data_IF_078661618298
#
_entry.id   IF_078661618298
#
_cell.length_a   1.000
_cell.length_b   1.000
_cell.length_c   1.000
_cell.angle_alpha   90.00
_cell.angle_beta   90.00
_cell.angle_gamma   90.00
#
_symmetry.space_group_name_H-M   'P 1'
#
loop_
_entity.id
_entity.type
_entity.pdbx_description
1 polymer ?
#
# COMPACT_ATOMS: atom_id res chain seq x y z
N UNK A 1 -43.95 -25.70 26.16
CA UNK A 1 -42.94 -25.65 24.77
C UNK A 1 -41.71 -26.15 25.49
N UNK A 2 -40.71 -27.22 25.00
CA UNK A 2 -39.62 -27.34 25.31
C UNK A 2 -38.88 -26.14 24.22
N UNK A 3 -38.08 -25.38 24.59
CA UNK A 3 -37.21 -24.32 24.11
C UNK A 3 -36.69 -25.66 22.68
N UNK A 4 -36.45 -24.95 21.43
CA UNK A 4 -36.26 -25.83 20.46
C UNK A 4 -34.32 -26.37 20.62
N UNK A 5 -33.73 -27.79 20.29
CA UNK A 5 -33.16 -28.16 20.32
C UNK A 5 -32.09 -27.18 19.27
N UNK A 6 -30.80 -27.04 20.03
CA UNK A 6 -29.63 -26.51 18.80
C UNK A 6 -29.53 -27.19 17.38
N UNK A 7 -30.27 -27.94 17.27
CA UNK A 7 -30.62 -28.58 15.87
C UNK A 7 -31.61 -28.12 14.93
N UNK A 8 -32.67 -28.01 15.74
CA UNK A 8 -33.69 -27.46 14.89
C UNK A 8 -33.75 -26.07 14.56
N UNK A 9 -32.81 -25.24 15.44
CA UNK A 9 -32.48 -23.64 15.49
C UNK A 9 -31.71 -23.89 14.28
N UNK A 10 -30.93 -24.71 14.18
CA UNK A 10 -29.48 -24.44 13.18
C UNK A 10 -30.09 -24.75 11.84
N UNK A 11 -31.32 -25.49 12.44
CA UNK A 11 -31.81 -25.45 10.12
C UNK A 11 -32.69 -25.27 10.25
N UNK A 12 -33.47 -24.31 10.82
CA UNK A 12 -34.33 -22.60 10.89
C UNK A 12 -33.43 -21.66 10.20
N UNK A 13 -32.13 -21.53 11.04
CA UNK A 13 -31.40 -20.73 10.55
C UNK A 13 -30.15 -20.06 9.49
N UNK A 14 -30.64 -21.38 8.65
CA UNK A 14 -29.86 -21.87 7.81
C UNK A 14 -31.16 -21.77 6.69
N UNK A 15 -31.69 -22.03 7.07
CA UNK A 15 -32.64 -21.92 5.81
C UNK A 15 -33.79 -21.03 5.83
N UNK A 16 -33.87 -20.05 6.92
CA UNK A 16 -34.51 -18.62 6.94
C UNK A 16 -33.50 -17.55 7.05
N UNK A 17 -34.41 -16.41 6.21
CA UNK A 17 -33.54 -15.36 6.22
C UNK A 17 -33.49 -13.98 8.08
N UNK A 18 -33.90 -14.64 9.05
CA UNK A 18 -34.02 -13.46 10.03
C UNK A 18 -33.38 -14.07 11.35
N UNK A 19 -32.22 -13.32 11.93
CA UNK A 19 -31.43 -13.50 12.91
C UNK A 19 -30.00 -14.49 12.75
N UNK A 20 -29.14 -14.94 11.75
CA UNK A 20 -28.21 -15.49 11.37
C UNK A 20 -26.86 -15.15 12.60
N UNK A 21 -27.08 -13.59 12.48
CA UNK A 21 -25.62 -12.96 12.93
C UNK A 21 -25.69 -13.18 14.44
N UNK A 22 -27.35 -13.03 15.05
CA UNK A 22 -27.28 -13.21 16.26
C UNK A 22 -27.07 -14.35 16.67
N UNK A 23 -27.24 -15.81 15.78
CA UNK A 23 -27.26 -16.93 16.47
C UNK A 23 -26.12 -17.26 16.44
N UNK A 24 -25.54 -17.09 15.46
CA UNK A 24 -23.73 -17.01 15.20
C UNK A 24 -22.97 -17.07 16.32
N UNK A 25 -23.22 -15.70 17.23
CA UNK A 25 -22.80 -15.02 18.23
C UNK A 25 -23.12 -15.90 19.64
N UNK A 26 -24.61 -16.66 19.37
CA UNK A 26 -24.90 -17.57 20.60
C UNK A 26 -24.38 -18.26 20.43
N UNK A 27 -23.88 -19.16 19.70
CA UNK A 27 -22.69 -20.47 19.04
C UNK A 27 -21.51 -20.43 19.51
N UNK A 28 -21.05 -19.26 19.18
CA UNK A 28 -19.82 -19.11 19.29
C UNK A 28 -19.43 -18.62 21.06
N UNK A 29 -20.58 -18.27 21.74
CA UNK A 29 -20.64 -18.21 23.31
C UNK A 29 -20.60 -19.22 23.54
N UNK A 30 -21.54 -20.35 23.28
CA UNK A 30 -21.59 -21.43 23.45
C UNK A 30 -20.34 -22.16 23.45
N UNK A 31 -19.57 -21.91 22.45
CA UNK A 31 -18.31 -22.99 22.20
C UNK A 31 -17.71 -22.40 23.19
N UNK A 32 -17.24 -20.88 23.26
CA UNK A 32 -16.16 -20.52 24.39
C UNK A 32 -16.62 -21.02 25.57
N UNK A 33 -17.77 -21.17 26.12
CA UNK A 33 -18.21 -22.00 27.37
C UNK A 33 -17.90 -23.43 27.43
N UNK A 34 -17.23 -24.09 27.01
CA UNK A 34 -17.53 -25.54 26.17
C UNK A 34 -18.36 -26.33 26.52
N UNK A 35 -20.04 -25.31 25.95
CA UNK A 35 -21.16 -25.96 26.11
C UNK A 35 -21.53 -26.96 24.90
N UNK A 36 -20.72 -26.72 23.97
CA UNK A 36 -21.25 -26.77 22.67
C UNK A 36 -19.46 -26.88 22.09
N UNK A 37 -18.93 -28.38 21.60
CA UNK A 37 -17.78 -28.46 20.53
C UNK A 37 -17.83 -28.10 19.24
N UNK A 38 -17.11 -27.53 19.19
CA UNK A 38 -16.76 -26.93 17.42
C UNK A 38 -16.62 -27.73 16.59
N UNK A 39 -16.35 -28.78 16.77
CA UNK A 39 -16.62 -30.18 15.93
C UNK A 39 -17.84 -30.17 15.54
N UNK A 40 -18.55 -30.93 17.14
CA UNK A 40 -19.78 -31.05 16.74
C UNK A 40 -20.60 -30.03 15.82
N UNK A 41 -20.55 -28.51 15.56
CA UNK A 41 -20.95 -27.37 15.00
C UNK A 41 -20.76 -27.95 13.52
N UNK A 42 -19.71 -28.21 13.38
CA UNK A 42 -19.22 -28.61 11.88
C UNK A 42 -20.11 -30.17 11.76
N UNK A 43 -20.19 -31.35 12.28
CA UNK A 43 -21.05 -32.33 11.65
C UNK A 43 -22.29 -31.72 11.73
N UNK A 44 -23.11 -31.09 12.46
CA UNK A 44 -24.21 -30.50 12.72
C UNK A 44 -24.84 -29.77 11.30
N UNK A 45 -23.80 -29.08 10.89
CA UNK A 45 -24.24 -27.96 9.18
C UNK A 45 -23.59 -29.29 8.22
N UNK A 46 -22.82 -30.38 8.80
CA UNK A 46 -23.05 -31.01 7.33
C UNK A 46 -24.15 -30.96 6.36
N UNK A 47 -25.28 -31.00 6.95
CA UNK A 47 -26.72 -30.78 5.60
C UNK A 47 -26.81 -30.16 4.73
N UNK A 48 -25.86 -28.86 5.12
CA UNK A 48 -25.97 -27.10 4.52
C UNK A 48 -24.51 -27.55 3.72
N UNK A 49 -23.69 -27.88 3.94
CA UNK A 49 -22.39 -27.80 4.11
C UNK A 49 -22.01 -28.45 2.63
N UNK A 50 -22.50 -29.95 2.20
CA UNK A 50 -22.43 -30.73 1.64
C UNK A 50 -23.59 -30.20 0.21
N UNK A 51 -24.34 -30.10 0.43
CA UNK A 51 -26.05 -29.57 -0.10
C UNK A 51 -25.45 -29.32 -1.65
N UNK A 52 -26.34 -29.86 -2.52
CA UNK A 52 -26.28 -29.51 -4.27
C UNK A 52 -26.80 -28.18 -4.01
N UNK A 53 -27.60 -27.18 -3.49
CA UNK A 53 -27.58 -25.90 -3.13
C UNK A 53 -26.53 -25.10 -2.95
N UNK A 54 -26.58 -24.09 -3.88
CA UNK A 54 -25.37 -22.95 -3.68
C UNK A 54 -25.46 -22.53 -2.59
N UNK A 55 -26.82 -21.64 -2.17
CA UNK A 55 -27.53 -20.60 -1.24
C UNK A 55 -27.24 -21.63 0.43
N UNK A 56 -27.66 -22.77 0.16
CA UNK A 56 -27.33 -23.74 1.37
C UNK A 56 -26.06 -23.65 1.82
N UNK A 57 -25.20 -24.02 0.62
CA UNK A 57 -23.60 -24.16 0.91
C UNK A 57 -23.30 -22.54 1.94
N UNK A 58 -23.82 -21.69 0.88
CA UNK A 58 -22.88 -20.42 1.39
C UNK A 58 -23.12 -19.80 2.54
N UNK A 59 -24.72 -20.53 3.56
CA UNK A 59 -25.84 -20.32 4.40
C UNK A 59 -24.81 -20.84 5.02
N UNK A 60 -24.42 -22.45 5.39
CA UNK A 60 -23.45 -23.11 6.16
C UNK A 60 -22.12 -22.85 6.31
N UNK A 61 -21.43 -22.34 5.38
CA UNK A 61 -20.50 -21.64 5.29
C UNK A 61 -20.17 -20.31 6.40
N UNK A 62 -20.92 -20.06 5.59
CA UNK A 62 -20.96 -18.30 6.41
C UNK A 62 -21.48 -18.51 8.39
N UNK A 63 -22.03 -19.65 8.51
CA UNK A 63 -21.98 -19.82 10.05
C UNK A 63 -20.87 -20.09 10.39
N UNK A 64 -19.79 -21.02 10.26
CA UNK A 64 -18.76 -21.05 10.63
C UNK A 64 -18.04 -20.02 10.34
N UNK A 65 -17.89 -19.41 9.24
CA UNK A 65 -17.38 -18.05 9.14
C UNK A 65 -17.33 -16.99 10.47
N UNK A 66 -18.75 -16.90 10.48
CA UNK A 66 -19.13 -16.09 12.12
C UNK A 66 -18.61 -16.58 13.34
N UNK A 67 -18.95 -17.66 13.40
CA UNK A 67 -18.65 -18.57 14.72
C UNK A 67 -16.82 -18.22 14.72
N UNK A 68 -16.29 -18.38 13.62
CA UNK A 68 -14.87 -18.54 13.79
C UNK A 68 -14.67 -16.96 14.31
N UNK A 69 -14.86 -15.92 13.74
CA UNK A 69 -14.81 -14.66 14.07
C UNK A 69 -15.74 -14.35 15.39
N UNK A 70 -16.23 -14.85 16.28
CA UNK A 70 -16.20 -14.54 17.41
C UNK A 70 -16.16 -15.68 18.73
N UNK A 71 -14.62 -16.38 18.25
CA UNK A 71 -14.40 -17.03 19.69
C UNK A 71 -13.08 -16.39 19.24
N UNK A 72 -12.15 -16.46 20.55
CA UNK A 72 -11.19 -15.64 20.73
C UNK A 72 -9.97 -16.69 20.28
N UNK A 73 -8.88 -15.78 19.54
CA UNK A 73 -8.07 -16.31 18.78
C UNK A 73 -6.78 -17.27 18.76
N UNK A 74 -7.14 -17.45 20.24
CA UNK A 74 -6.28 -18.63 20.79
C UNK A 74 -7.21 -19.79 21.67
N UNK A 75 -8.59 -20.06 21.23
CA UNK A 75 -9.31 -20.77 21.47
C UNK A 75 -9.31 -22.53 20.82
N UNK A 76 -9.07 -22.27 19.22
CA UNK A 76 -9.11 -23.71 18.76
C UNK A 76 -7.09 -23.75 18.45
N UNK A 77 -6.85 -24.50 19.33
CA UNK A 77 -5.91 -26.07 19.03
C UNK A 77 -5.31 -26.38 17.66
N UNK A 78 -4.30 -26.59 17.25
CA UNK A 78 -3.25 -26.73 16.08
C UNK A 78 -4.07 -27.50 15.21
N UNK A 79 -4.52 -28.59 15.84
CA UNK A 79 -5.56 -29.83 15.08
C UNK A 79 -6.64 -29.63 14.32
N UNK A 80 -6.92 -28.54 15.66
CA UNK A 80 -8.73 -28.75 14.93
C UNK A 80 -8.49 -27.05 14.06
N UNK A 81 -7.69 -25.85 14.21
CA UNK A 81 -7.37 -25.41 12.85
C UNK A 81 -6.40 -26.26 11.71
N UNK A 82 -6.29 -27.31 11.53
CA UNK A 82 -5.40 -27.49 10.66
C UNK A 82 -6.52 -28.31 9.93
N UNK A 83 -7.48 -28.82 10.54
CA UNK A 83 -8.87 -29.50 9.61
C UNK A 83 -10.05 -28.82 9.26
N UNK A 84 -10.12 -27.37 9.54
CA UNK A 84 -10.95 -26.37 9.11
C UNK A 84 -10.28 -25.48 8.44
N UNK A 85 -8.82 -25.41 8.24
CA UNK A 85 -8.25 -24.72 7.50
C UNK A 85 -8.20 -25.22 6.02
N UNK A 86 -7.99 -26.89 5.98
CA UNK A 86 -8.38 -27.82 4.95
C UNK A 86 -9.57 -27.86 4.34
N UNK A 87 -10.41 -27.89 5.36
CA UNK A 87 -11.97 -27.42 4.68
C UNK A 87 -11.91 -26.16 4.15
N UNK A 88 -11.84 -24.98 4.48
CA UNK A 88 -11.59 -23.51 4.17
C UNK A 88 -11.21 -23.47 2.72
N UNK A 89 -9.46 -24.33 2.83
CA UNK A 89 -9.00 -23.95 1.47
C UNK A 89 -9.82 -24.76 0.24
N UNK A 90 -10.17 -25.92 0.30
CA UNK A 90 -10.88 -26.78 -0.40
C UNK A 90 -12.30 -25.68 -0.79
N UNK A 91 -12.95 -25.08 -0.14
CA UNK A 91 -14.36 -24.58 -0.60
C UNK A 91 -13.76 -23.68 -1.45
N UNK A 92 -12.22 -22.81 -1.36
CA UNK A 92 -12.06 -21.67 -2.38
C UNK A 92 -12.12 -22.13 -3.57
N UNK A 93 -12.45 -23.52 -4.21
CA UNK A 93 -13.04 -23.60 -5.15
C UNK A 93 -14.35 -24.21 -5.66
N UNK A 94 -15.22 -23.99 -4.40
CA UNK A 94 -16.32 -23.62 -5.16
C UNK A 94 -17.17 -22.51 -5.68
N UNK A 95 -18.38 -22.83 -5.85
CA UNK A 95 -19.44 -21.86 -6.24
C UNK A 95 -19.05 -19.92 -5.99
N UNK A 96 -18.66 -19.28 -7.08
CA UNK A 96 -18.74 -17.74 -6.64
C UNK A 96 -19.40 -17.00 -5.81
N UNK A 97 -20.79 -17.86 -5.42
CA UNK A 97 -21.83 -17.18 -4.71
C UNK A 97 -21.19 -17.60 -3.28
N UNK A 98 -20.37 -18.74 -3.22
CA UNK A 98 -19.72 -19.36 -1.78
C UNK A 98 -18.36 -18.67 -1.06
N UNK A 99 -17.85 -18.28 -2.04
CA UNK A 99 -16.84 -17.76 -2.31
C UNK A 99 -16.54 -15.97 -0.68
N UNK A 100 -17.14 -15.47 -0.86
CA UNK A 100 -17.46 -14.42 0.09
C UNK A 100 -17.61 -14.74 1.85
N UNK A 101 -18.59 -16.11 1.88
CA UNK A 101 -18.34 -16.46 3.25
C UNK A 101 -16.85 -17.33 3.11
N UNK A 102 -15.98 -17.68 2.64
CA UNK A 102 -15.08 -18.54 2.39
C UNK A 102 -13.97 -17.70 3.35
N UNK A 103 -14.18 -16.54 2.23
CA UNK A 103 -12.61 -15.26 2.64
C UNK A 103 -12.84 -14.76 4.02
N UNK A 104 -14.43 -15.06 4.64
CA UNK A 104 -14.07 -14.01 5.71
C UNK A 104 -14.33 -15.39 7.20
N UNK A 105 -14.31 -16.83 6.51
CA UNK A 105 -13.46 -17.41 7.87
C UNK A 105 -12.09 -17.78 7.57
N UNK A 106 -11.87 -17.83 6.56
CA UNK A 106 -10.23 -17.65 6.05
C UNK A 106 -9.60 -16.69 6.73
N UNK A 107 -10.28 -15.32 6.77
CA UNK A 107 -9.52 -13.95 7.43
C UNK A 107 -9.45 -14.00 9.37
N UNK A 108 -10.41 -15.20 9.52
CA UNK A 108 -10.30 -15.20 10.58
C UNK A 108 -9.25 -16.37 11.51
N UNK A 109 -9.48 -17.21 10.38
CA UNK A 109 -8.41 -18.63 10.77
C UNK A 109 -7.05 -18.04 10.39
N UNK A 110 -6.88 -16.56 9.48
CA UNK A 110 -4.74 -16.38 9.31
C UNK A 110 -4.82 -15.24 10.69
N UNK A 111 -6.00 -15.12 11.87
CA UNK A 111 -5.58 -14.30 12.65
C UNK A 111 -5.34 -14.93 13.60
N UNK A 112 -5.95 -16.53 13.80
CA UNK A 112 -5.49 -17.66 15.40
C UNK A 112 -4.41 -17.69 15.54
N UNK A 113 -3.68 -17.71 16.49
CA UNK A 113 -2.36 -17.94 16.99
C UNK A 113 -1.55 -18.99 17.44
N UNK A 114 -2.49 -20.09 17.04
CA UNK A 114 -2.37 -21.37 17.16
C UNK A 114 -2.26 -22.00 15.84
N UNK A 115 -2.49 -21.21 14.74
CA UNK A 115 -2.20 -21.64 12.58
C UNK A 115 -0.99 -22.15 12.88
N UNK A 116 -0.97 -23.64 11.66
CA UNK A 116 -0.27 -24.26 11.70
C UNK A 116 1.02 -23.26 11.02
N UNK A 117 2.41 -23.48 11.13
CA UNK A 117 2.92 -22.66 10.38
C UNK A 117 2.94 -22.70 8.62
N UNK A 118 2.61 -24.40 7.97
CA UNK A 118 2.74 -23.99 6.59
C UNK A 118 0.97 -23.71 6.34
N UNK A 119 0.31 -23.71 7.26
CA UNK A 119 -0.80 -23.03 6.56
C UNK A 119 -1.35 -22.32 6.20
N UNK A 120 -0.84 -20.79 6.48
CA UNK A 120 -1.04 -19.65 5.78
C UNK A 120 -0.59 -19.73 3.68
N UNK A 121 0.88 -20.00 3.50
CA UNK A 121 1.54 -20.39 2.61
C UNK A 121 0.71 -21.18 1.75
N UNK A 122 -0.06 -22.29 2.00
CA UNK A 122 -1.03 -22.92 1.41
C UNK A 122 -2.47 -22.19 0.80
N UNK A 123 -2.78 -21.35 1.97
CA UNK A 123 -4.11 -20.53 1.49
C UNK A 123 -3.65 -20.16 1.20
N UNK A 124 -2.72 -18.81 0.89
CA UNK A 124 -2.11 -17.84 -0.14
C UNK A 124 -2.15 -18.63 -1.25
N UNK A 125 -1.62 -19.55 -1.79
CA UNK A 125 -1.04 -20.67 -2.76
C UNK A 125 -2.46 -20.48 -3.49
N UNK A 126 -3.64 -21.52 -2.59
CA UNK A 126 -4.91 -21.38 -3.75
C UNK A 126 -5.43 -20.51 -3.50
N UNK A 127 -5.33 -19.20 -2.63
CA UNK A 127 -6.50 -18.39 -3.30
C UNK A 127 -6.27 -17.56 -4.31
N UNK A 128 -4.79 -17.49 -4.77
CA UNK A 128 -4.05 -17.08 -6.32
C UNK A 128 -4.66 -17.92 -7.22
N UNK A 129 -4.36 -18.65 -7.43
CA UNK A 129 -4.66 -19.82 -7.84
C UNK A 129 -6.20 -20.12 -8.46
N UNK A 130 -7.30 -19.80 -7.77
CA UNK A 130 -9.03 -19.97 -7.54
C UNK A 130 -9.58 -18.90 -7.96
N UNK A 131 -9.35 -17.79 -7.42
CA UNK A 131 -9.90 -16.20 -6.87
C UNK A 131 -9.22 -15.31 -8.18
N UNK A 132 -9.68 -15.09 -8.67
CA UNK A 132 -9.59 -13.39 -9.52
C UNK A 132 -10.13 -12.34 -8.82
N UNK A 133 -9.06 -11.99 -7.66
CA UNK A 133 -9.31 -10.61 -6.61
C UNK A 133 -10.53 -9.57 -7.48
N UNK A 134 -10.04 -9.05 -9.09
CA UNK A 134 -11.20 -8.35 -9.34
C UNK A 134 -12.40 -8.43 -9.83
N UNK A 135 -12.84 -9.87 -9.65
CA UNK A 135 -13.57 -10.49 -10.14
C UNK A 135 -14.89 -10.35 -8.84
N UNK A 136 -14.41 -9.90 -7.90
CA UNK A 136 -14.94 -9.50 -6.33
C UNK A 136 -15.45 -8.58 -6.26
N UNK A 137 -16.71 -7.90 -5.36
CA UNK A 137 -17.00 -7.11 -4.91
C UNK A 137 -15.99 -6.52 -4.13
N UNK A 138 -16.38 -5.05 -3.64
CA UNK A 138 -15.48 -4.12 -3.28
C UNK A 138 -14.64 -4.57 -1.72
N UNK A 139 -15.89 -4.95 -1.34
CA UNK A 139 -15.68 -5.56 0.56
C UNK A 139 -15.00 -6.72 0.52
N UNK A 140 -15.29 -7.97 -0.49
CA UNK A 140 -14.49 -8.70 -0.87
C UNK A 140 -13.12 -8.50 -0.87
N UNK A 141 -12.89 -7.73 -2.11
CA UNK A 141 -11.26 -7.44 -2.07
C UNK A 141 -10.42 -7.10 -0.93
N UNK A 142 -11.11 -5.90 -0.11
CA UNK A 142 -10.55 -5.73 1.51
C UNK A 142 -10.34 -7.12 2.02
N UNK A 143 -11.38 -7.91 1.89
CA UNK A 143 -10.79 -9.39 2.95
C UNK A 143 -9.53 -10.00 2.36
N UNK A 144 -9.60 -10.13 0.84
CA UNK A 144 -8.30 -10.90 0.62
C UNK A 144 -6.87 -10.32 0.76
N UNK A 145 -6.97 -9.04 0.23
CA UNK A 145 -5.70 -7.84 0.98
C UNK A 145 -5.83 -7.81 2.82
N UNK A 146 -6.77 -7.96 3.31
CA UNK A 146 -6.45 -8.28 4.59
C UNK A 146 -5.96 -9.79 5.08
N UNK A 147 -6.54 -10.68 4.11
CA UNK A 147 -5.92 -12.01 4.24
C UNK A 147 -4.07 -12.47 4.21
N UNK A 148 -3.89 -11.33 2.63
CA UNK A 148 -3.22 -11.10 2.68
C UNK A 148 -1.64 -10.70 4.14
N UNK A 149 -2.33 -9.42 3.93
CA UNK A 149 -1.38 -8.85 4.83
C UNK A 149 -1.29 -9.48 6.29
N UNK A 150 -2.64 -9.89 6.93
CA UNK A 150 -2.53 -10.83 8.23
C UNK A 150 -1.56 -11.95 8.34
N UNK A 151 -1.68 -12.93 7.19
CA UNK A 151 -0.74 -13.90 6.70
C UNK A 151 1.08 -13.32 7.08
N UNK A 152 0.98 -12.09 6.24
CA UNK A 152 2.72 -12.09 6.25
C UNK A 152 3.20 -11.54 7.86
N UNK A 153 1.99 -10.53 8.48
CA UNK A 153 2.74 -10.14 9.49
C UNK A 153 2.40 -11.15 11.22
N UNK A 154 1.93 -11.88 10.46
CA UNK A 154 1.35 -12.85 11.50
C UNK A 154 2.58 -14.01 11.44
N UNK A 155 2.89 -14.58 10.09
CA UNK A 155 3.93 -15.59 9.78
C UNK A 155 4.96 -15.75 8.77
N UNK A 156 5.89 -14.11 9.04
CA UNK A 156 6.35 -13.41 8.17
C UNK A 156 7.50 -14.28 7.32
N UNK A 157 8.55 -14.80 8.12
CA UNK A 157 9.34 -15.54 7.77
C UNK A 157 8.95 -17.10 7.06
N UNK A 158 7.88 -17.50 7.27
CA UNK A 158 7.13 -18.70 6.42
C UNK A 158 6.65 -18.17 4.79
N UNK A 159 6.55 -17.30 5.48
CA UNK A 159 6.03 -15.86 3.93
C UNK A 159 6.81 -16.04 2.91
N UNK A 160 8.30 -15.25 3.33
CA UNK A 160 9.57 -15.48 2.88
C UNK A 160 9.69 -16.69 2.10
N UNK A 161 9.47 -17.70 2.37
CA UNK A 161 9.90 -19.48 1.90
C UNK A 161 8.92 -19.55 0.48
N UNK A 162 7.69 -18.74 0.09
CA UNK A 162 7.06 -18.76 -1.08
C UNK A 162 7.64 -17.96 -2.07
N UNK A 163 8.73 -17.11 -1.79
CA UNK A 163 9.62 -16.51 -2.50
C UNK A 163 9.21 -15.64 -3.89
N UNK A 164 9.14 -15.71 -5.06
CA UNK A 164 8.83 -15.00 -6.33
C UNK A 164 6.93 -15.08 -6.50
N UNK A 165 6.64 -16.43 -5.67
CA UNK A 165 5.30 -16.99 -5.95
C UNK A 165 4.58 -15.98 -5.61
N UNK A 166 4.91 -15.81 -4.40
CA UNK A 166 3.85 -14.37 -3.33
C UNK A 166 4.18 -13.11 -4.04
N UNK A 167 5.13 -12.60 -4.48
CA UNK A 167 5.33 -11.24 -4.99
C UNK A 167 4.24 -11.41 -6.49
N UNK A 168 4.24 -12.32 -6.82
CA UNK A 168 3.40 -12.49 -8.11
C UNK A 168 1.95 -12.35 -7.42
N UNK A 169 1.33 -13.61 -6.47
CA UNK A 169 0.16 -13.46 -6.41
C UNK A 169 -0.17 -12.19 -5.51
N UNK A 170 0.21 -11.36 -4.77
CA UNK A 170 0.06 -9.73 -4.66
C UNK A 170 -0.02 -9.04 -5.65
N UNK A 171 0.92 -9.34 -6.91
CA UNK A 171 0.44 -8.27 -7.61
C UNK A 171 -0.56 -8.18 -8.36
N UNK A 172 -1.20 -9.86 -8.95
CA UNK A 172 -2.13 -10.19 -9.49
C UNK A 172 -3.38 -9.52 -8.57
N UNK A 173 -3.45 -9.67 -7.43
CA UNK A 173 -4.11 -9.42 -6.42
C UNK A 173 -4.63 -8.22 -6.42
N UNK A 174 -3.85 -7.13 -6.27
CA UNK A 174 -3.68 -5.66 -6.33
C UNK A 174 -4.05 -4.67 -7.72
N UNK A 175 -3.40 -5.35 -8.45
CA UNK A 175 -3.60 -4.86 -9.94
C UNK A 175 -5.22 -4.65 -10.60
N UNK A 176 -5.50 -3.61 -11.05
CA UNK A 176 -6.64 -2.70 -11.54
C UNK A 176 -8.10 -2.33 -10.36
N UNK A 177 -7.28 -2.03 -8.74
CA UNK A 177 -7.85 -2.09 -7.61
C UNK A 177 -8.38 -0.15 -7.90
N UNK A 178 -9.49 0.35 -8.09
CA UNK A 178 -10.44 1.41 -8.39
C UNK A 178 -10.91 1.92 -6.84
N UNK A 179 -11.05 1.25 -5.90
CA UNK A 179 -11.72 2.10 -4.36
C UNK A 179 -10.86 2.35 -3.92
N UNK A 180 -11.21 3.69 -3.50
CA UNK A 180 -9.88 4.57 -3.02
C UNK A 180 -9.98 3.69 -1.36
N UNK A 181 -11.00 3.18 -0.58
CA UNK A 181 -10.65 3.11 0.46
C UNK A 181 -9.54 1.67 0.52
N UNK A 182 -9.94 0.53 -0.46
CA UNK A 182 -8.84 -0.61 -0.76
C UNK A 182 -7.27 0.26 -1.27
N UNK A 183 -7.10 1.41 -1.77
CA UNK A 183 -6.05 1.70 -2.00
C UNK A 183 -4.97 2.61 -1.05
N UNK A 184 -6.14 2.98 -0.53
CA UNK A 184 -5.89 3.74 0.67
C UNK A 184 -4.82 2.47 1.71
N UNK A 185 -5.54 1.57 2.15
CA UNK A 185 -5.06 0.47 2.83
C UNK A 185 -3.82 -0.60 1.77
N UNK A 186 -3.65 -0.68 0.58
CA UNK A 186 -2.94 -0.68 -0.21
C UNK A 186 -1.32 -0.56 -0.22
N UNK A 187 -1.47 0.99 -0.22
CA UNK A 187 -0.33 1.82 -0.59
C UNK A 187 -0.12 1.87 1.24
N UNK A 188 -0.66 1.77 2.13
CA UNK A 188 -0.36 2.03 3.66
C UNK A 188 0.73 0.52 3.92
N UNK A 189 0.15 -0.51 3.23
CA UNK A 189 1.24 -1.85 3.91
C UNK A 189 2.20 -2.52 2.84
N UNK A 190 2.24 -1.51 1.41
CA UNK A 190 2.78 -1.86 0.13
C UNK A 190 3.93 -1.75 0.38
N UNK A 191 4.61 -0.51 1.02
CA UNK A 191 5.77 -0.35 1.31
C UNK A 191 6.74 -1.06 2.29
N UNK A 192 6.03 -1.70 3.58
CA UNK A 192 6.24 -2.91 4.54
C UNK A 192 6.63 -3.87 3.57
N UNK A 193 5.23 -4.77 2.50
CA UNK A 193 5.71 -5.81 2.02
C UNK A 193 6.95 -5.83 0.77
N UNK A 194 7.44 -4.15 0.11
CA UNK A 194 8.79 -4.54 -1.13
C UNK A 194 9.52 -4.72 0.13
N UNK A 195 9.70 -3.50 1.44
CA UNK A 195 10.61 -3.93 2.14
C UNK A 195 11.72 -5.47 2.77
N UNK A 196 10.04 -5.88 3.27
CA UNK A 196 10.43 -7.44 3.66
C UNK A 196 10.46 -8.95 2.23
N UNK A 197 10.65 -8.62 1.02
CA UNK A 197 10.80 -9.90 -0.18
C UNK A 197 11.34 -8.98 -0.92
N UNK A 198 12.20 -9.68 -2.15
CA UNK A 198 13.20 -9.65 -3.02
C UNK A 198 11.79 -9.74 -4.07
N UNK A 199 12.04 -8.61 -4.86
CA UNK A 199 10.85 -8.60 -5.75
C UNK A 199 11.83 -9.34 -7.32
N UNK A 200 12.80 -8.94 -7.26
CA UNK A 200 13.66 -9.67 -8.50
C UNK A 200 13.33 -9.14 -9.53
N UNK A 201 12.69 -10.43 -10.66
CA UNK A 201 12.41 -9.81 -11.82
C UNK A 201 11.18 -9.39 -11.95
N UNK A 202 10.26 -9.46 -11.08
CA UNK A 202 8.83 -8.99 -11.23
C UNK A 202 9.22 -7.19 -9.98
N UNK A 203 10.37 -6.67 -10.53
CA UNK A 203 10.75 -5.44 -10.07
C UNK A 203 9.49 -4.24 -10.61
N UNK A 204 10.01 -4.02 -12.06
CA UNK A 204 9.43 -3.60 -12.93
C UNK A 204 7.74 -3.68 -12.99
N UNK A 205 7.23 -5.19 -13.08
CA UNK A 205 5.91 -5.66 -12.86
C UNK A 205 5.13 -4.62 -11.53
N UNK A 206 6.14 -4.80 -10.30
CA UNK A 206 5.53 -4.09 -9.25
C UNK A 206 5.59 -2.78 -9.11
N UNK A 207 6.60 -2.43 -9.60
CA UNK A 207 6.17 -0.68 -10.06
C UNK A 207 5.47 -0.22 -10.98
N UNK A 208 5.06 -1.35 -12.16
CA UNK A 208 4.34 -0.22 -12.64
C UNK A 208 2.23 -0.81 -12.11
N UNK A 209 2.42 -1.72 -11.47
CA UNK A 209 0.96 -2.01 -10.81
C UNK A 209 0.78 -0.56 -9.83
N UNK A 210 2.11 -0.38 -8.74
CA UNK A 210 1.76 1.14 -8.57
C UNK A 210 1.52 2.03 -9.10
N UNK A 211 2.42 2.13 -9.99
CA UNK A 211 2.46 3.42 -10.75
C UNK A 211 1.14 4.06 -11.55
N UNK A 212 0.44 3.01 -11.94
CA UNK A 212 -0.68 3.39 -12.82
C UNK A 212 -1.18 4.50 -12.29
N UNK A 213 -0.94 4.63 -10.63
CA UNK A 213 -2.20 5.48 -10.00
C UNK A 213 -1.36 6.77 -9.93
N UNK A 214 -0.53 7.04 -10.38
CA UNK A 214 0.11 8.40 -10.58
C UNK A 214 0.02 8.86 -12.21
N UNK A 215 -0.17 10.37 -12.41
CA UNK A 215 -0.31 11.16 -10.74
C UNK A 215 -1.44 10.98 -9.54
N UNK A 216 -2.55 11.47 -8.74
CA UNK A 216 -3.33 11.12 -8.25
C UNK A 216 -4.66 11.89 -8.47
N UNK A 217 -5.44 11.69 -9.57
CA UNK A 217 -6.24 12.22 -10.19
C UNK A 217 -8.13 11.92 -9.03
N UNK A 218 -7.76 11.91 -7.71
CA UNK A 218 -8.97 11.71 -7.42
C UNK A 218 -10.24 12.92 -6.92
N UNK A 219 -11.44 13.01 -6.80
CA UNK A 219 -12.03 13.80 -6.88
C UNK A 219 -13.60 12.93 -5.56
N UNK A 220 -13.14 13.40 -4.32
CA UNK A 220 -14.44 12.95 -3.06
C UNK A 220 -15.64 13.14 -3.60
N UNK A 221 -16.56 12.49 -3.21
CA UNK A 221 -18.28 12.66 -2.68
C UNK A 221 -18.08 13.99 -2.28
N UNK A 222 -19.00 14.75 -2.46
CA UNK A 222 -19.16 15.77 -1.62
C UNK A 222 -19.71 15.74 -0.31
N UNK A 223 -20.44 14.72 -0.30
CA UNK A 223 -20.99 14.63 1.30
C UNK A 223 -20.46 13.44 2.32
N UNK A 224 -19.41 13.36 2.33
CA UNK A 224 -19.00 11.85 2.93
C UNK A 224 -17.90 12.32 4.04
N UNK A 225 -18.73 12.89 5.28
CA UNK A 225 -17.57 13.00 6.07
C UNK A 225 -16.72 12.17 6.74
N UNK A 226 -16.02 11.02 6.55
CA UNK A 226 -15.28 9.49 6.13
C UNK A 226 -14.44 9.55 4.96
N UNK A 227 -14.39 10.47 3.93
CA UNK A 227 -14.05 10.33 2.71
C UNK A 227 -12.40 10.37 2.96
N UNK A 228 -12.31 9.31 2.13
CA UNK A 228 -10.50 9.25 1.74
C UNK A 228 -10.16 10.18 0.96
N UNK A 229 -9.28 11.22 1.27
CA UNK A 229 -9.18 12.56 0.75
C UNK A 229 -8.00 12.22 -0.45
N UNK A 230 -7.94 12.93 -1.80
CA UNK A 230 -6.80 12.86 -2.38
C UNK A 230 -4.94 12.70 -2.07
N UNK A 231 -5.27 13.69 -0.95
CA UNK A 231 -3.88 14.07 -0.60
C UNK A 231 -3.62 12.70 0.19
N UNK A 232 -4.46 12.00 0.82
CA UNK A 232 -4.27 10.78 1.78
C UNK A 232 -3.71 9.78 0.64
N UNK A 233 -4.43 9.42 -0.38
CA UNK A 233 -3.95 8.86 -1.54
C UNK A 233 -2.90 9.29 -2.34
N UNK A 234 -2.36 10.52 -2.09
CA UNK A 234 -1.45 10.66 -2.97
C UNK A 234 -0.29 10.58 -2.07
N UNK A 235 -0.45 10.98 -0.74
CA UNK A 235 0.74 10.94 0.65
C UNK A 235 1.72 9.48 0.87
N UNK A 236 0.57 8.16 0.63
CA UNK A 236 0.93 6.88 0.77
C UNK A 236 1.00 6.63 -0.58
N UNK A 237 1.01 7.17 -2.03
CA UNK A 237 1.40 6.51 -2.70
C UNK A 237 2.90 6.78 -3.37
N UNK A 238 3.23 8.12 -3.11
CA UNK A 238 4.44 8.91 -2.81
C UNK A 238 5.67 7.47 -2.22
N UNK A 239 4.77 7.31 -0.37
CA UNK A 239 5.88 6.33 0.21
C UNK A 239 6.01 4.74 -0.61
N UNK A 240 5.22 4.48 -1.59
CA UNK A 240 4.99 3.05 -2.11
C UNK A 240 6.06 3.03 -3.33
N UNK A 241 5.96 4.41 -4.04
CA UNK A 241 6.70 4.39 -5.46
C UNK A 241 7.93 4.81 -4.60
N UNK A 242 8.49 4.40 -3.53
CA UNK A 242 10.10 5.13 -3.06
C UNK A 242 10.23 4.08 -2.01
N UNK A 243 9.41 2.92 -2.09
CA UNK A 243 9.77 2.04 -1.17
C UNK A 243 10.84 1.20 -1.81
N UNK A 244 11.06 1.28 -1.94
CA UNK A 244 13.05 0.22 -2.46
C UNK A 244 13.75 1.27 -3.65
N UNK A 245 14.95 1.24 -3.10
CA UNK A 245 15.99 1.73 -4.27
C UNK A 245 15.94 0.84 -5.99
N UNK A 246 15.41 -0.38 -5.93
CA UNK A 246 15.10 -0.99 -7.39
C UNK A 246 13.68 0.17 -7.84
N UNK A 247 13.70 1.07 -7.66
CA UNK A 247 12.31 1.30 -8.22
C UNK A 247 13.21 3.14 -8.86
N UNK A 248 13.94 3.27 -8.59
CA UNK A 248 15.01 4.38 -9.36
C UNK A 248 14.81 4.29 -10.31
N UNK A 249 15.62 3.58 -11.32
CA UNK A 249 15.35 3.56 -12.82
C UNK A 249 14.48 3.93 -13.25
N UNK A 250 12.85 3.41 -12.86
CA UNK A 250 11.41 3.17 -13.36
C UNK A 250 10.89 4.99 -12.71
N UNK A 251 10.89 5.39 -11.62
CA UNK A 251 10.74 6.70 -10.62
C UNK A 251 11.07 7.63 -11.33
N UNK A 252 12.93 7.63 -11.28
CA UNK A 252 13.04 8.83 -11.43
C UNK A 252 12.79 9.46 -13.26
N UNK A 253 12.76 8.66 -14.33
CA UNK A 253 12.08 9.06 -15.80
C UNK A 253 10.94 9.68 -16.04
N UNK A 254 9.67 8.51 -14.81
CA UNK A 254 8.43 9.20 -14.66
C UNK A 254 7.86 10.49 -14.21
N UNK A 255 8.55 10.58 -13.10
CA UNK A 255 8.81 12.22 -12.19
C UNK A 255 8.91 13.22 -13.37
N UNK A 256 10.30 12.93 -13.72
CA UNK A 256 10.70 13.96 -14.67
C UNK A 256 9.89 14.29 -15.92
N UNK A 257 8.86 12.91 -16.47
CA UNK A 257 7.83 13.60 -17.62
C UNK A 257 6.99 14.37 -16.83
N UNK A 258 6.22 13.57 -15.38
CA UNK A 258 5.33 14.90 -15.27
C UNK A 258 5.48 15.92 -14.86
N UNK A 259 6.77 16.58 -14.17
CA UNK A 259 7.35 17.57 -14.54
C UNK A 259 7.48 18.59 -15.45
N UNK A 260 7.74 18.08 -16.75
CA UNK A 260 7.35 18.73 -17.65
C UNK A 260 5.99 19.01 -18.72
N UNK A 261 5.50 17.92 -18.07
CA UNK A 261 3.95 18.59 -17.70
C UNK A 261 3.43 20.00 -18.17
N UNK A 262 1.86 19.99 -18.57
CA UNK A 262 1.40 21.33 -18.27
C UNK A 262 0.52 21.24 -16.95
N UNK A 263 0.30 20.12 -16.22
CA UNK A 263 -0.92 19.26 -15.53
C UNK A 263 -0.54 20.00 -14.01
N UNK A 264 -0.34 20.67 -13.27
CA UNK A 264 -0.68 21.43 -12.24
C UNK A 264 -0.64 20.18 -10.99
N UNK A 265 -1.28 19.47 -11.26
CA UNK A 265 -1.48 18.07 -9.82
C UNK A 265 -0.68 17.01 -9.93
N UNK A 266 0.00 16.73 -11.49
CA UNK A 266 0.85 16.25 -12.15
C UNK A 266 2.33 17.18 -11.40
N UNK A 267 2.73 17.83 -11.38
CA UNK A 267 3.91 18.76 -10.98
C UNK A 267 3.99 18.53 -9.56
N UNK A 268 2.87 18.96 -8.70
CA UNK A 268 2.58 18.57 -7.18
C UNK A 268 3.23 17.40 -6.92
N UNK A 269 2.84 16.44 -7.40
CA UNK A 269 2.77 15.20 -7.17
C UNK A 269 4.13 14.57 -7.59
N UNK A 270 4.62 14.69 -8.44
CA UNK A 270 5.72 14.64 -8.58
C UNK A 270 7.01 15.61 -7.67
N UNK A 271 6.48 16.78 -7.35
CA UNK A 271 7.50 17.08 -6.74
C UNK A 271 7.55 16.52 -5.32
N UNK A 272 6.40 16.09 -4.74
CA UNK A 272 6.30 15.32 -3.65
C UNK A 272 7.11 14.33 -3.62
N UNK A 273 7.11 12.83 -4.76
CA UNK A 273 7.53 11.79 -4.57
C UNK A 273 9.38 12.02 -5.33
N UNK A 274 9.48 13.39 -5.70
CA UNK A 274 10.73 13.45 -6.32
C UNK A 274 11.84 13.89 -4.83
N UNK A 275 10.68 14.53 -3.80
CA UNK A 275 11.42 15.05 -2.24
C UNK A 275 11.90 13.82 -1.38
N UNK A 276 10.57 12.75 -1.48
CA UNK A 276 10.89 11.40 -0.83
C UNK A 276 11.85 10.34 -1.32
N UNK A 277 12.25 10.30 -2.73
CA UNK A 277 13.05 9.68 -3.87
C UNK A 277 14.13 10.09 -3.27
N UNK A 278 14.50 11.75 -3.22
CA UNK A 278 15.31 11.94 -2.50
C UNK A 278 16.10 11.34 -1.14
N UNK A 279 15.22 11.50 -0.48
CA UNK A 279 15.42 10.90 0.89
C UNK A 279 16.02 9.28 0.85
N UNK A 280 15.01 8.50 0.31
CA UNK A 280 15.49 6.92 0.09
C UNK A 280 16.20 6.29 -1.24
N UNK A 281 16.29 6.76 -1.65
CA UNK A 281 16.95 6.45 -2.94
C UNK A 281 18.65 6.97 -3.01
N UNK A 282 19.14 6.24 -3.23
CA UNK A 282 21.00 5.99 -3.13
C UNK A 282 21.50 6.86 -4.17
N UNK A 283 22.52 7.92 -3.69
CA UNK A 283 23.11 8.55 -4.68
C UNK A 283 23.41 8.47 -5.75
N UNK A 284 23.77 7.21 -6.03
CA UNK A 284 24.43 6.15 -7.38
C UNK A 284 22.97 6.27 -8.30
N UNK A 285 22.20 6.16 -7.85
CA UNK A 285 20.56 6.23 -8.62
C UNK A 285 20.01 7.55 -8.95
N UNK A 286 20.54 8.37 -8.31
CA UNK A 286 20.17 9.98 -8.79
C UNK A 286 21.66 10.68 -9.01
N UNK A 287 22.70 10.28 -9.12
CA UNK A 287 23.61 11.02 -10.07
C UNK A 287 23.46 11.19 -11.67
N UNK A 288 22.88 9.84 -12.39
CA UNK A 288 22.99 10.15 -13.92
C UNK A 288 21.88 11.10 -14.05
N UNK A 289 20.68 11.67 -12.84
CA UNK A 289 19.77 12.50 -13.26
C UNK A 289 19.64 13.69 -12.89
N UNK A 290 20.82 13.99 -11.43
CA UNK A 290 20.96 15.36 -11.30
C UNK A 290 20.71 16.48 -11.96
N UNK A 291 21.56 16.58 -13.70
CA UNK A 291 21.29 18.32 -14.35
C UNK A 291 20.33 17.85 -14.82
N UNK A 292 19.19 17.28 -15.17
CA UNK A 292 18.61 16.86 -15.87
C UNK A 292 16.76 17.44 -14.94
N UNK A 293 16.94 16.46 -13.35
CA UNK A 293 16.19 16.82 -12.18
C UNK A 293 16.34 18.93 -12.21
N UNK A 294 17.57 19.49 -11.96
CA UNK A 294 18.05 20.43 -11.78
C UNK A 294 17.48 21.33 -12.28
N UNK A 295 17.24 21.30 -13.92
CA UNK A 295 16.44 22.39 -14.64
C UNK A 295 14.74 22.21 -14.81
N UNK A 296 14.55 20.88 -14.21
CA UNK A 296 13.06 20.83 -14.12
C UNK A 296 12.73 21.58 -12.82
N UNK A 297 13.45 21.05 -11.49
CA UNK A 297 12.87 22.17 -10.36
C UNK A 297 13.12 23.48 -10.98
N UNK A 298 14.06 24.30 -11.34
CA UNK A 298 14.73 25.55 -11.93
C UNK A 298 13.11 26.02 -12.61
N UNK A 299 12.99 25.31 -13.58
CA UNK A 299 11.75 25.67 -14.57
C UNK A 299 10.31 26.14 -13.66
N UNK A 300 10.36 25.21 -12.65
CA UNK A 300 8.96 25.84 -11.40
C UNK A 300 9.31 26.77 -10.39
N UNK A 301 10.62 26.97 -9.98
CA UNK A 301 10.60 27.94 -9.04
C UNK A 301 10.56 29.32 -10.04
N UNK A 302 11.57 29.49 -10.80
CA UNK A 302 11.60 30.67 -11.49
C UNK A 302 10.64 31.85 -12.17
N UNK A 303 9.63 31.06 -12.53
CA UNK A 303 8.36 31.63 -12.97
C UNK A 303 7.83 32.30 -11.99
N UNK A 304 7.54 31.96 -11.13
CA UNK A 304 6.82 32.56 -9.37
C UNK A 304 5.60 32.13 -10.03
N UNK A 305 4.74 31.73 -10.94
CA UNK A 305 3.61 32.34 -10.93
C UNK A 305 2.49 31.34 -10.03
N UNK A 306 3.23 30.49 -10.15
CA UNK A 306 2.25 29.45 -8.90
C UNK A 306 2.69 29.28 -7.66
N UNK A 307 2.33 29.89 -6.37
CA UNK A 307 3.55 29.61 -5.47
C UNK A 307 3.24 28.23 -4.79
N UNK A 308 2.32 27.68 -4.90
CA UNK A 308 2.51 26.10 -4.17
C UNK A 308 3.24 25.35 -4.99
N UNK A 309 3.33 25.03 -6.41
CA UNK A 309 4.44 24.38 -7.27
C UNK A 309 5.87 24.87 -6.58
N UNK A 310 5.66 26.15 -6.80
CA UNK A 310 6.90 26.64 -6.46
C UNK A 310 7.47 26.40 -5.06
N UNK A 311 6.53 26.74 -3.92
CA UNK A 311 7.38 26.14 -2.74
C UNK A 311 7.91 24.58 -2.31
N UNK A 312 6.77 23.82 -3.58
CA UNK A 312 7.24 22.15 -3.21
C UNK A 312 8.62 22.47 -4.40
N UNK A 313 8.67 22.66 -4.93
CA UNK A 313 10.23 22.91 -5.98
C UNK A 313 11.13 23.24 -5.15
N UNK A 314 10.71 24.25 -4.36
CA UNK A 314 12.15 24.71 -3.59
C UNK A 314 12.15 23.88 -2.34
N UNK A 315 11.13 23.10 -2.30
CA UNK A 315 11.25 21.50 -0.77
C UNK A 315 12.29 20.96 -1.49
N UNK A 316 11.71 20.71 -2.24
CA UNK A 316 12.52 19.67 -3.22
C UNK A 316 13.59 19.73 -4.02
N UNK A 317 14.20 21.22 -3.96
CA UNK A 317 15.89 21.37 -4.12
C UNK A 317 16.63 21.02 -2.92
N UNK A 318 15.98 21.96 -1.77
CA UNK A 318 16.48 21.32 -0.83
C UNK A 318 17.22 20.01 -0.18
N UNK A 319 16.21 19.18 -0.33
CA UNK A 319 16.13 18.15 -0.13
C UNK A 319 17.62 17.48 -0.87
N UNK A 320 17.29 17.69 -2.49
CA UNK A 320 18.45 16.99 -3.41
C UNK A 320 19.78 17.61 -2.43
N UNK A 321 19.50 19.00 -2.60
CA UNK A 321 21.20 19.68 -2.00
C UNK A 321 21.69 18.92 -1.05
N UNK A 322 20.48 19.21 1.04
CA UNK A 322 20.75 17.72 1.30
C UNK A 322 21.63 16.10 1.19
N UNK A 323 20.73 15.79 0.47
CA UNK A 323 21.09 14.56 -0.13
C UNK A 323 22.82 14.19 -0.27
N UNK A 324 22.92 15.08 -1.43
CA UNK A 324 24.22 15.97 -2.12
C UNK A 324 25.56 15.85 -1.39
N UNK A 325 25.14 16.72 -0.07
CA UNK A 325 26.06 17.13 0.95
C UNK A 325 26.41 15.87 2.24
N UNK A 326 25.58 14.62 2.31
CA UNK A 326 25.34 14.12 3.40
C UNK A 326 26.43 12.50 2.60
N UNK A 327 25.61 12.37 1.38
CA UNK A 327 26.04 10.75 1.02
C UNK A 327 27.35 11.04 -0.09
N UNK A 328 28.21 11.90 -0.08
CA UNK A 328 29.22 11.64 -0.96
C UNK A 328 29.97 10.53 -0.66
N UNK A 329 30.30 9.42 -1.33
CA UNK A 329 31.23 8.51 -0.89
C UNK A 329 32.70 8.24 -2.11
N UNK A 330 32.87 8.75 -2.84
CA UNK A 330 33.85 9.10 -3.92
C UNK A 330 34.50 10.68 -3.83
N UNK A 331 35.26 10.64 -5.25
CA UNK A 331 36.20 11.60 -5.39
C UNK A 331 35.21 12.49 -6.50
N UNK A 332 34.54 11.23 -7.34
CA UNK A 332 33.88 12.39 -8.19
C UNK A 332 32.32 12.80 -7.65
N UNK A 333 31.31 12.06 -6.54
CA UNK A 333 30.40 13.07 -6.46
C UNK A 333 30.82 14.17 -5.44
N UNK A 334 32.19 14.51 -5.21
CA UNK A 334 31.96 15.35 -4.55
C UNK A 334 32.13 16.62 -5.20
N UNK A 335 32.14 16.70 -6.40
CA UNK A 335 32.00 17.54 -7.38
C UNK A 335 30.35 18.37 -7.79
N UNK A 336 29.34 16.82 -8.05
CA UNK A 336 28.13 17.23 -7.68
C UNK A 336 27.15 18.67 -6.99
N UNK A 337 27.88 18.29 -6.14
CA UNK A 337 27.21 19.63 -4.68
C UNK A 337 27.96 20.74 -5.41
N UNK A 338 28.95 21.03 -5.32
CA UNK A 338 29.76 22.44 -6.20
C UNK A 338 29.23 22.87 -7.44
N UNK A 339 29.23 21.58 -7.94
CA UNK A 339 28.65 21.75 -9.78
C UNK A 339 26.88 22.62 -9.80
N UNK A 340 26.53 21.63 -8.98
CA UNK A 340 24.71 22.23 -8.97
C UNK A 340 24.69 23.18 -8.42
N UNK A 341 25.60 23.91 -7.01
CA UNK A 341 25.33 25.13 -6.47
C UNK A 341 26.23 26.80 -7.66
N UNK A 342 27.05 26.05 -8.32
CA UNK A 342 27.20 26.86 -9.04
C UNK A 342 26.07 27.06 -10.51
N UNK A 343 25.43 26.43 -10.33
CA UNK A 343 24.58 26.30 -11.60
C UNK A 343 23.40 27.08 -11.18
N UNK A 344 23.28 27.22 -9.47
CA UNK A 344 22.09 28.29 -8.83
C UNK A 344 22.61 29.43 -8.62
N UNK A 345 24.04 29.73 -8.14
CA UNK A 345 24.41 30.76 -8.45
C UNK A 345 24.35 31.44 -9.85
N UNK A 346 24.88 30.71 -10.86
CA UNK A 346 25.01 31.35 -12.03
C UNK A 346 23.33 31.71 -12.39
N UNK A 347 21.97 30.76 -12.56
CA UNK A 347 20.80 31.41 -12.67
C UNK A 347 20.79 32.29 -11.91
N UNK A 348 21.07 32.49 -10.90
CA UNK A 348 20.58 34.00 -9.97
C UNK A 348 21.09 35.10 -10.49
N UNK A 349 22.49 35.21 -10.62
CA UNK A 349 23.02 36.57 -11.13
C UNK A 349 22.78 37.87 -12.06
N UNK A 350 22.10 37.10 -13.19
CA UNK A 350 21.37 37.88 -14.35
C UNK A 350 20.15 38.63 -13.21
N UNK A 351 19.46 37.75 -12.91
CA UNK A 351 18.12 38.25 -12.24
C UNK A 351 18.42 38.80 -10.78
N UNK A 352 19.14 38.79 -10.11
CA UNK A 352 19.65 39.30 -9.07
C UNK A 352 19.69 41.27 -9.04
N UNK A 353 19.84 41.30 -10.58
CA UNK A 353 20.63 42.85 -10.79
C UNK A 353 19.04 43.21 -11.25
N UNK A 354 17.73 42.67 -11.21
CA UNK A 354 16.39 43.23 -11.95
C UNK A 354 15.52 43.35 -11.08
N UNK A 355 15.52 44.66 -9.58
CA UNK A 355 15.24 44.84 -8.70
C UNK A 355 13.88 44.84 -8.74
N UNK A 356 12.99 45.06 -9.64
CA UNK A 356 11.67 45.23 -10.15
C UNK A 356 11.05 44.17 -10.27
N UNK A 357 11.72 43.11 -9.91
CA UNK A 357 11.02 42.00 -11.14
C UNK A 357 10.01 41.05 -9.98
N UNK A 358 8.89 40.54 -10.34
CA UNK A 358 8.90 39.29 -9.13
C UNK A 358 9.73 38.05 -9.17
N UNK A 359 10.94 37.99 -10.43
CA UNK A 359 11.53 36.92 -10.42
C UNK A 359 13.01 37.07 -9.46
N UNK A 360 12.78 38.52 -8.99
CA UNK A 360 13.90 38.59 -7.58
C UNK A 360 13.28 37.82 -6.42
N UNK A 361 12.28 38.08 -5.92
CA UNK A 361 11.39 37.14 -5.02
C UNK A 361 11.90 35.86 -5.51
N UNK A 362 11.74 35.06 -6.36
CA UNK A 362 11.85 33.42 -6.57
C UNK A 362 13.53 33.12 -6.80
N UNK A 363 14.14 34.20 -6.93
CA UNK A 363 15.47 33.66 -7.07
C UNK A 363 16.22 33.62 -5.87
N UNK A 364 15.52 35.23 -4.50
CA UNK A 364 15.95 35.41 -3.37
C UNK A 364 15.81 33.99 -2.54
N UNK A 365 14.47 33.14 -2.74
CA UNK A 365 13.78 31.97 -2.29
C UNK A 365 14.52 30.95 -2.87
N UNK A 366 15.34 30.59 -3.76
CA UNK A 366 16.09 29.74 -4.58
C UNK A 366 17.25 29.61 -3.35
N UNK A 367 17.86 30.95 -3.74
CA UNK A 367 19.54 31.05 -3.23
C UNK A 367 19.70 30.76 -1.50
N UNK A 368 18.44 31.54 -0.99
CA UNK A 368 18.19 31.35 0.38
C UNK A 368 18.06 29.28 0.84
N UNK A 369 17.01 28.83 0.20
CA UNK A 369 16.59 27.32 0.59
C UNK A 369 17.47 26.38 0.12
N UNK A 370 18.85 27.31 -0.61
CA UNK A 370 19.93 26.12 -1.19
C UNK A 370 20.97 26.55 -0.15
N UNK A 371 21.00 27.65 0.18
CA UNK A 371 21.88 27.80 1.51
C UNK A 371 22.16 27.19 2.61
N UNK A 372 20.31 27.30 3.14
CA UNK A 372 20.08 26.56 4.18
C UNK A 372 20.30 24.95 4.31
N UNK A 373 20.40 24.47 3.21
CA UNK A 373 20.29 22.78 2.90
C UNK A 373 21.10 22.21 3.32
N UNK A 374 22.53 23.05 3.98
CA UNK A 374 23.16 22.44 4.36
C UNK A 374 24.47 23.12 4.61
N UNK A 375 25.45 22.94 5.56
CA UNK A 375 26.46 23.85 5.51
C UNK A 375 27.41 24.17 4.56
N UNK A 376 27.77 23.19 4.15
CA UNK A 376 28.79 23.39 2.65
C UNK A 376 28.15 24.50 1.81
N UNK A 377 26.88 24.01 1.49
CA UNK A 377 26.29 24.65 0.66
C UNK A 377 25.97 26.59 1.52
N UNK A 378 25.56 26.54 1.95
CA UNK A 378 25.75 27.68 3.10
C UNK A 378 26.62 28.39 2.90
N UNK A 379 28.14 28.47 3.14
CA UNK A 379 29.33 28.45 3.06
C UNK A 379 29.57 28.55 1.79
N UNK A 380 29.37 27.88 0.34
CA UNK A 380 29.96 28.70 -0.68
C UNK A 380 28.93 29.20 -1.41
N UNK A 381 27.46 29.18 -1.03
CA UNK A 381 26.18 29.92 -1.82
C UNK A 381 26.77 31.46 -1.05
N UNK A 382 26.99 31.78 0.57
CA UNK A 382 27.45 32.96 0.32
C UNK A 382 29.15 33.64 0.57
N UNK A 383 30.04 33.04 0.04
CA UNK A 383 31.40 33.44 0.00
C UNK A 383 30.98 33.67 -1.85
N UNK A 384 30.44 33.60 -2.54
CA UNK A 384 30.19 33.64 -3.93
C UNK A 384 28.79 34.68 -4.17
N UNK A 385 27.96 34.99 -3.84
CA UNK A 385 27.13 35.67 -4.11
C UNK A 385 27.31 37.32 -4.21
N UNK A 386 28.60 37.57 -3.39
CA UNK A 386 28.96 38.89 -2.92
C UNK A 386 30.02 39.16 -4.12
N UNK A 387 30.02 38.76 -5.24
CA UNK A 387 30.80 39.42 -5.82
C UNK A 387 30.24 40.03 -7.52
N UNK A 388 29.81 41.25 -7.48
CA UNK A 388 30.22 41.85 -8.60
C UNK A 388 30.99 42.15 -9.91
#
# INVERSE_FOLDING_TARGET
>A
MAAPSVDDKLHDVVKGDDNLISYCHELAADIEKRSLEFVNLVEKLGFALTDEDVALRERGTLVLSYVLQNIPEDFLQENELHFITSFFVDRLKDHHNVIPAVLKGILAIVSMKNLPEEAPSRILSTMFREISCQSQLQSDRRVIYRIIHTSIVNKLEEMKKMGPDLVAGVIQSIDGERDPRNLLFLFSILPTFIGNFELGHLTEEMFDVISCYFPVDFSPPANDPNSVTREDLAHLLAQSLVSTTAFAEFCLPLLMEKLDSNIRVAKLDALLVLREACKKFLLKDLEPHIRELWKCILKEIIPGTEKEIQDAAIATLKELIYKLSVEITNKEQSKLLPDLLTQVIGASQSLLTEVDSSLFVAVIKLLTASAEASPFACHYIVSRVQKP
#
